data_IF_789572716408
#
_entry.id   IF_789572716408
#
_cell.length_a   1.000
_cell.length_b   1.000
_cell.length_c   1.000
_cell.angle_alpha   90.00
_cell.angle_beta   90.00
_cell.angle_gamma   90.00
#
_symmetry.space_group_name_H-M   'P 1'
#
loop_
_entity.id
_entity.type
_entity.pdbx_description
1 polymer ?
#
# COMPACT_ATOMS: atom_id res chain seq x y z
N UNK A 1 10.30 -17.67 12.58
CA UNK A 1 8.95 -18.29 12.76
C UNK A 1 8.27 -16.76 11.06
N UNK A 2 8.31 -17.43 10.07
CA UNK A 2 7.23 -15.67 9.53
C UNK A 2 5.97 -16.45 9.38
N UNK A 3 5.53 -14.19 9.56
CA UNK A 3 4.65 -14.37 9.95
C UNK A 3 3.20 -14.94 9.02
N UNK A 4 2.51 -15.83 9.59
CA UNK A 4 1.52 -16.76 9.20
C UNK A 4 0.54 -16.17 7.66
N UNK A 5 0.59 -16.56 6.58
CA UNK A 5 -0.45 -16.38 5.81
C UNK A 5 -1.91 -16.32 6.28
N UNK A 6 -2.59 -15.18 6.80
CA UNK A 6 -3.83 -14.74 6.78
C UNK A 6 -4.40 -15.08 5.44
N UNK A 7 -5.41 -16.45 5.59
CA UNK A 7 -5.70 -16.66 4.82
C UNK A 7 -7.78 -16.25 4.74
N UNK A 8 -8.27 -15.99 3.79
CA UNK A 8 -9.81 -16.25 4.09
C UNK A 8 -10.20 -16.98 2.68
N UNK A 9 -10.44 -18.21 2.51
CA UNK A 9 -11.46 -19.09 1.70
C UNK A 9 -10.11 -19.68 0.86
N UNK A 10 -8.96 -19.84 1.93
CA UNK A 10 -7.79 -20.52 1.05
C UNK A 10 -6.61 -19.62 0.44
N UNK A 11 -7.19 -18.15 0.26
CA UNK A 11 -6.42 -17.40 -0.64
C UNK A 11 -5.70 -16.04 0.49
N UNK A 12 -4.49 -15.96 0.35
CA UNK A 12 -4.07 -15.22 1.09
C UNK A 12 -4.24 -13.66 1.30
N UNK A 13 -4.73 -13.15 2.18
CA UNK A 13 -4.98 -11.45 1.92
C UNK A 13 -3.54 -10.29 2.86
N UNK A 14 -2.96 -11.61 3.78
CA UNK A 14 -2.10 -11.14 4.45
C UNK A 14 -0.96 -11.15 3.28
N UNK A 15 -0.30 -10.09 2.10
CA UNK A 15 0.46 -10.09 0.96
C UNK A 15 1.99 -10.15 1.44
N UNK A 16 2.59 -8.71 2.64
CA UNK A 16 3.89 -8.71 2.81
C UNK A 16 4.06 -7.83 4.05
N UNK A 17 5.30 -8.58 5.28
CA UNK A 17 5.79 -7.93 6.01
C UNK A 17 6.90 -8.08 4.96
N UNK A 18 7.47 -6.54 5.50
CA UNK A 18 8.73 -6.47 5.12
C UNK A 18 9.24 -5.63 6.39
N UNK A 19 10.59 -6.01 6.94
CA UNK A 19 11.39 -5.64 8.10
C UNK A 19 13.01 -4.96 7.55
N UNK A 20 13.15 -3.53 7.62
CA UNK A 20 14.94 -3.47 7.17
C UNK A 20 14.72 -1.94 7.76
N UNK A 21 16.20 -1.59 7.35
CA UNK A 21 16.69 -0.46 7.81
C UNK A 21 16.37 0.23 7.01
N UNK A 22 16.17 1.87 7.92
CA UNK A 22 15.70 3.08 7.20
C UNK A 22 16.71 3.94 7.37
N UNK A 23 17.84 4.61 6.87
CA UNK A 23 18.64 5.69 8.39
C UNK A 23 19.22 5.28 9.53
N UNK A 24 19.77 3.99 9.91
CA UNK A 24 20.12 3.11 10.83
C UNK A 24 18.79 2.69 11.69
N UNK A 25 17.71 3.22 11.27
CA UNK A 25 16.47 2.10 12.26
C UNK A 25 15.74 1.12 11.17
N UNK A 26 15.55 0.07 12.16
CA UNK A 26 14.65 -0.81 12.21
C UNK A 26 13.01 -0.28 11.79
N UNK A 27 12.46 -0.61 10.59
CA UNK A 27 11.73 -0.35 10.19
C UNK A 27 10.23 -1.23 9.45
N UNK A 28 9.24 -1.06 10.10
CA UNK A 28 7.66 -2.76 9.57
C UNK A 28 7.34 -1.98 8.74
N UNK A 29 6.78 -2.72 7.24
CA UNK A 29 6.10 -2.20 6.49
C UNK A 29 5.08 -3.69 6.75
N UNK A 30 3.67 -3.13 6.83
CA UNK A 30 2.44 -4.57 6.82
C UNK A 30 1.87 -3.97 5.26
N UNK A 31 1.59 -4.78 4.39
CA UNK A 31 1.09 -4.73 3.26
C UNK A 31 -0.22 -6.07 3.10
N UNK A 32 -1.47 -5.40 2.98
CA UNK A 32 -2.73 -6.47 2.90
C UNK A 32 -3.48 -6.03 1.40
N UNK A 33 -3.50 -7.11 0.98
CA UNK A 33 -4.12 -7.15 -0.62
C UNK A 33 -4.23 -8.32 -0.92
N UNK A 34 -5.77 -8.61 -1.32
CA UNK A 34 -6.21 -9.74 -2.22
C UNK A 34 -5.55 -10.08 -3.98
N UNK A 35 -5.21 -11.09 -4.04
CA UNK A 35 -5.24 -11.48 -5.65
C UNK A 35 -5.91 -10.91 -6.59
N UNK A 36 -7.12 -10.43 -6.23
CA UNK A 36 -8.35 -9.79 -7.01
C UNK A 36 -8.25 -8.15 -7.18
N UNK A 37 -7.57 -7.42 -6.05
CA UNK A 37 -6.84 -6.19 -5.44
C UNK A 37 -5.82 -5.71 -6.63
N UNK A 38 -5.12 -7.00 -6.14
CA UNK A 38 -3.43 -6.54 -7.16
C UNK A 38 -3.91 -6.88 -9.19
N UNK A 39 -4.89 -7.66 -9.09
CA UNK A 39 -4.94 -8.08 -10.46
C UNK A 39 -5.43 -6.67 -11.02
N UNK A 40 -6.37 -6.12 -10.47
CA UNK A 40 -7.45 -4.64 -10.57
C UNK A 40 -6.32 -3.30 -10.68
N UNK A 41 -5.22 -3.75 -9.78
CA UNK A 41 -4.06 -2.86 -10.14
C UNK A 41 -3.12 -2.68 -11.16
N UNK A 42 -3.06 -3.64 -11.84
CA UNK A 42 -2.27 -4.03 -13.04
C UNK A 42 -3.00 -3.85 -14.32
N UNK A 43 -4.11 -3.62 -14.66
CA UNK A 43 -5.08 -2.83 -15.61
C UNK A 43 -4.61 -1.63 -15.40
N UNK A 44 -4.59 -0.89 -16.99
CA UNK A 44 -4.12 0.62 -16.94
C UNK A 44 -4.94 1.66 -16.27
N UNK A 45 -5.17 1.76 -15.23
CA UNK A 45 -6.42 2.07 -14.62
C UNK A 45 -5.78 3.65 -13.68
N UNK A 46 -6.87 4.64 -13.02
CA UNK A 46 -6.00 6.07 -12.41
C UNK A 46 -5.88 5.26 -10.99
N UNK A 47 -5.16 5.70 -10.42
CA UNK A 47 -4.67 4.69 -9.16
C UNK A 47 -4.82 6.03 -7.87
N UNK A 48 -5.20 6.13 -6.95
CA UNK A 48 -5.37 7.38 -6.08
C UNK A 48 -4.47 6.77 -4.52
N UNK A 49 -3.82 7.53 -3.81
CA UNK A 49 -3.25 7.52 -2.49
C UNK A 49 -3.56 7.83 -1.28
N UNK A 50 -4.45 7.69 -0.41
CA UNK A 50 -5.07 8.14 0.50
C UNK A 50 -4.21 7.82 2.07
N UNK A 51 -4.00 9.10 2.64
CA UNK A 51 -2.84 8.50 3.69
C UNK A 51 -4.21 8.95 5.02
N UNK A 52 -4.66 8.04 5.61
CA UNK A 52 -5.36 7.92 6.89
C UNK A 52 -3.86 8.22 8.37
N UNK A 53 -4.22 8.98 9.36
CA UNK A 53 -3.30 8.73 10.63
C UNK A 53 -4.28 8.77 11.16
N UNK A 54 -5.60 8.32 11.31
CA UNK A 54 -6.43 8.47 12.34
C UNK A 54 -6.64 6.95 12.94
N UNK A 55 -6.28 6.08 11.60
CA UNK A 55 -6.64 4.49 11.66
C UNK A 55 -4.91 3.79 12.01
N UNK A 56 -4.50 3.73 12.94
CA UNK A 56 -2.89 3.41 13.14
C UNK A 56 -3.02 2.57 14.53
N UNK A 57 -2.90 1.30 14.17
CA UNK A 57 -2.56 0.74 15.72
C UNK A 57 -0.91 0.88 16.05
N UNK A 58 -0.61 0.57 17.37
CA UNK A 58 0.98 1.14 17.82
C UNK A 58 1.08 -0.18 17.30
N UNK A 59 2.80 -0.14 16.76
CA UNK A 59 3.43 0.59 16.70
C UNK A 59 3.64 1.87 15.23
N UNK A 60 2.90 1.20 14.68
CA UNK A 60 2.99 2.23 13.21
C UNK A 60 2.37 3.86 13.23
N UNK A 61 2.61 4.65 12.28
CA UNK A 61 2.31 6.09 12.25
C UNK A 61 1.75 6.55 11.06
N UNK A 62 1.65 5.53 10.20
CA UNK A 62 0.60 5.75 8.77
C UNK A 62 -0.01 4.54 8.39
N UNK A 63 -1.29 4.72 7.77
CA UNK A 63 -1.90 3.88 7.04
C UNK A 63 -2.10 4.77 5.84
N UNK A 64 -1.74 3.81 4.74
CA UNK A 64 -2.03 3.78 3.36
C UNK A 64 -3.19 3.39 2.90
N UNK A 65 -4.35 3.62 2.10
CA UNK A 65 -5.03 2.96 1.42
C UNK A 65 -4.75 3.43 -0.01
N UNK A 66 -4.17 2.31 -0.97
CA UNK A 66 -4.25 2.71 -2.31
C UNK A 66 -5.78 2.05 -2.99
N UNK A 67 -6.04 2.89 -3.71
CA UNK A 67 -7.22 2.64 -4.46
C UNK A 67 -7.44 3.06 -6.07
N UNK A 68 -8.20 2.03 -6.77
CA UNK A 68 -7.93 2.18 -8.02
C UNK A 68 -9.19 2.79 -8.48
N UNK A 69 -9.23 3.76 -9.91
CA UNK A 69 -10.87 3.86 -10.46
C UNK A 69 -11.09 2.93 -11.39
N UNK A 70 -11.93 2.04 -10.69
CA UNK A 70 -12.86 1.08 -11.83
C UNK A 70 -13.65 1.40 -12.46
N UNK A 71 -13.59 1.74 -14.26
CA UNK A 71 -14.43 2.01 -15.08
C UNK A 71 -15.89 1.77 -15.32
N UNK A 72 -15.78 0.14 -14.54
CA UNK A 72 -16.96 -0.37 -14.95
C UNK A 72 -17.99 -0.76 -13.44
N UNK A 73 -17.34 -0.14 -12.65
CA UNK A 73 -18.51 0.42 -11.74
C UNK A 73 -18.38 1.95 -11.13
N UNK A 74 -17.46 2.69 -11.75
CA UNK A 74 -17.22 4.40 -11.71
C UNK A 74 -16.95 4.40 -9.86
N UNK A 75 -16.60 3.78 -9.37
CA UNK A 75 -15.75 3.87 -7.86
C UNK A 75 -14.40 4.24 -7.92
N UNK A 76 -13.70 4.15 -6.87
CA UNK A 76 -12.38 3.82 -6.60
C UNK A 76 -12.79 2.67 -5.49
N UNK A 77 -11.79 2.05 -5.66
CA UNK A 77 -11.80 0.39 -5.17
C UNK A 77 -10.95 0.77 -4.28
N UNK A 78 -10.76 0.29 -3.32
CA UNK A 78 -9.66 0.22 -2.53
C UNK A 78 -8.82 -1.04 -2.63
N UNK A 79 -7.54 -1.01 -2.75
CA UNK A 79 -6.71 -1.82 -3.33
C UNK A 79 -5.70 -2.66 -2.85
N UNK A 80 -5.03 -1.99 -1.96
CA UNK A 80 -4.33 -2.22 -0.86
C UNK A 80 -4.63 -1.51 0.25
N UNK A 81 -4.29 -1.69 1.47
CA UNK A 81 -3.97 -1.26 3.24
C UNK A 81 -2.33 -1.46 3.48
N UNK A 82 -1.68 -0.26 3.44
CA UNK A 82 -0.81 -0.28 3.87
C UNK A 82 -0.09 0.11 5.60
N UNK A 83 0.15 -0.48 6.13
CA UNK A 83 1.16 0.35 7.49
C UNK A 83 2.52 0.31 7.66
N UNK A 84 2.96 1.72 7.78
CA UNK A 84 4.02 2.56 8.42
C UNK A 84 4.50 2.77 9.29
N UNK A 85 5.62 2.55 9.40
CA UNK A 85 6.22 3.34 10.74
C UNK A 85 6.95 4.52 10.75
N UNK A 86 6.92 5.12 9.51
CA UNK A 86 7.85 6.38 9.47
C UNK A 86 6.73 7.12 8.03
N UNK A 87 7.17 8.20 7.79
CA UNK A 87 6.55 9.66 7.31
C UNK A 87 7.14 10.15 6.46
N UNK A 88 8.72 10.48 6.49
CA UNK A 88 9.19 10.91 5.55
C UNK A 88 9.41 10.68 3.43
N UNK A 89 9.85 11.31 3.24
CA UNK A 89 10.20 11.08 1.96
C UNK A 89 10.94 9.63 1.40
N UNK A 90 11.58 9.52 2.43
CA UNK A 90 12.54 8.35 2.02
C UNK A 90 11.53 6.88 2.63
N UNK A 91 10.91 6.91 3.52
CA UNK A 91 9.42 6.01 3.78
C UNK A 91 8.31 6.31 2.28
N UNK A 92 8.22 7.42 2.07
CA UNK A 92 7.77 6.95 1.05
C UNK A 92 8.38 6.19 -0.40
N UNK A 93 9.52 6.60 -0.36
CA UNK A 93 10.25 5.56 -1.73
C UNK A 93 9.62 4.04 -1.37
N UNK A 94 10.79 4.13 0.08
CA UNK A 94 10.49 2.10 0.33
C UNK A 94 9.10 2.03 0.09
N UNK A 95 8.36 2.41 0.60
CA UNK A 95 6.59 1.39 1.03
C UNK A 95 6.42 1.49 -0.82
N UNK A 96 6.45 2.48 -1.41
CA UNK A 96 6.28 2.44 -2.77
C UNK A 96 7.29 1.35 -3.82
N UNK A 97 8.58 1.41 -3.55
CA UNK A 97 9.13 -0.15 -3.90
C UNK A 97 8.97 -1.33 -3.47
N UNK A 98 8.19 -1.32 -2.40
CA UNK A 98 7.90 -2.39 -1.77
C UNK A 98 6.34 -2.75 -2.66
N UNK A 99 5.42 -2.12 -2.92
CA UNK A 99 4.62 -2.55 -3.54
C UNK A 99 4.95 -2.64 -5.04
N UNK A 100 5.49 -2.16 -5.96
CA UNK A 100 6.13 -2.31 -7.13
C UNK A 100 6.48 -3.97 -7.08
N UNK A 101 7.59 -4.44 -6.12
CA UNK A 101 8.12 -5.77 -5.63
C UNK A 101 6.79 -7.16 -5.74
N UNK A 102 5.73 -6.38 -4.97
CA UNK A 102 4.72 -7.28 -4.50
C UNK A 102 4.02 -7.04 -6.08
N UNK A 103 3.76 -6.48 -6.76
CA UNK A 103 3.42 -6.52 -7.93
C UNK A 103 4.30 -7.03 -9.20
N UNK A 104 5.17 -8.07 -8.49
CA UNK A 104 6.43 -8.21 -9.51
C UNK A 104 6.79 -7.60 -10.79
N UNK A 105 6.75 -5.91 -10.69
CA UNK A 105 7.41 -5.16 -11.28
C UNK A 105 6.06 -5.13 -12.51
N UNK A 106 5.52 -5.51 -12.83
CA UNK A 106 3.86 -5.25 -13.64
C UNK A 106 2.89 -4.50 -12.77
N UNK A 107 3.40 -3.67 -12.65
CA UNK A 107 2.04 -2.01 -12.07
C UNK A 107 2.43 -1.20 -12.81
N UNK A 108 1.81 -0.42 -13.89
CA UNK A 108 1.71 0.21 -14.89
C UNK A 108 0.26 1.35 -14.68
N UNK A 109 0.21 1.66 -13.55
CA UNK A 109 -0.62 2.63 -13.49
C UNK A 109 -0.95 4.35 -14.54
N UNK A 110 -2.18 3.85 -15.29
CA UNK A 110 -2.36 5.34 -16.13
C UNK A 110 -1.92 6.59 -15.82
N UNK A 111 -2.41 7.47 -14.63
CA UNK A 111 -2.09 8.06 -13.51
C UNK A 111 -2.00 7.71 -12.25
N UNK A 112 -0.89 8.54 -11.23
CA UNK A 112 -0.91 8.26 -9.96
C UNK A 112 -1.44 9.64 -9.14
N UNK A 113 -2.52 10.15 -8.21
CA UNK A 113 -2.77 10.87 -7.93
C UNK A 113 -2.66 10.79 -6.27
N UNK A 114 -3.10 11.80 -5.73
CA UNK A 114 -2.44 11.43 -4.01
C UNK A 114 -3.04 12.78 -3.42
N UNK A 115 -4.04 12.63 -2.34
CA UNK A 115 -4.30 13.93 -1.58
C UNK A 115 -3.26 14.31 -0.36
N UNK A 116 -2.11 14.92 -0.87
CA UNK A 116 -1.46 16.00 -0.37
C UNK A 116 -2.53 16.89 0.28
N UNK A 117 -2.97 16.75 1.55
CA UNK A 117 -3.39 17.64 2.18
C UNK A 117 -2.47 18.63 2.28
N UNK A 118 -2.40 20.45 2.24
CA UNK A 118 -2.11 21.18 2.05
C UNK A 118 -0.68 21.44 2.77
N UNK A 119 0.25 20.54 2.90
CA UNK A 119 1.68 21.02 3.71
C UNK A 119 2.56 21.88 2.91
N UNK A 120 1.85 22.71 2.27
CA UNK A 120 2.74 24.44 2.37
C UNK A 120 1.83 25.49 2.43
N UNK A 121 1.34 25.84 3.74
CA UNK A 121 1.62 27.28 4.07
C UNK A 121 2.53 28.19 3.52
#
# INVERSE_FOLDING_TARGET
>A
MSPHSLEANGQPFFRRYWVGDIHGEQNRIIILATNESLALMRYNSQTFFDWTLKIRPHPFYQCIIIMVYDDGTNLYVPCVALLSQGRTNTYIVNYKHQIIILMEYNWMPRAMTTYFEKALI
#
